data_IF_247673075067
#
_entry.id   IF_247673075067
#
_cell.length_a   1.000
_cell.length_b   1.000
_cell.length_c   1.000
_cell.angle_alpha   90.00
_cell.angle_beta   90.00
_cell.angle_gamma   90.00
#
_symmetry.space_group_name_H-M   'P 1'
#
loop_
_entity.id
_entity.type
_entity.pdbx_description
1 polymer ?
#
# COMPACT_ATOMS: atom_id res chain seq x y z
N UNK A 1 7.78 -4.22 16.52
CA UNK A 1 6.97 -4.32 15.03
C UNK A 1 7.71 -4.50 13.80
N UNK A 2 7.60 -5.12 12.90
CA UNK A 2 7.42 -5.02 11.43
C UNK A 2 7.46 -4.18 10.74
N UNK A 3 8.15 -3.69 9.53
CA UNK A 3 7.18 -2.70 8.66
C UNK A 3 7.61 -2.87 7.13
N UNK A 4 6.44 -2.05 6.33
CA UNK A 4 6.68 -2.84 4.92
C UNK A 4 6.97 -1.36 4.20
N UNK A 5 7.86 -0.82 3.31
CA UNK A 5 7.90 0.25 2.31
C UNK A 5 7.87 -0.35 1.17
N UNK A 6 6.86 0.03 0.27
CA UNK A 6 6.58 0.23 -0.97
C UNK A 6 6.69 1.60 -1.90
N UNK A 7 7.07 1.35 -2.75
CA UNK A 7 7.24 2.58 -3.92
C UNK A 7 6.60 2.32 -5.40
N UNK A 8 6.01 3.59 -5.78
CA UNK A 8 5.09 3.09 -7.16
C UNK A 8 5.21 4.43 -7.68
N UNK A 9 4.75 4.54 -9.11
CA UNK A 9 4.55 5.82 -9.68
C UNK A 9 3.05 6.09 -10.31
N UNK A 10 2.27 6.94 -10.16
CA UNK A 10 0.98 7.26 -10.30
C UNK A 10 1.42 7.73 -12.30
N UNK A 11 0.48 7.30 -12.77
CA UNK A 11 0.69 7.13 -14.52
C UNK A 11 0.00 8.54 -14.64
N UNK A 12 0.17 9.41 -15.82
CA UNK A 12 0.27 10.24 -16.21
C UNK A 12 -1.64 10.91 -16.14
N UNK A 13 -1.90 11.58 -15.70
CA UNK A 13 -2.98 12.69 -15.60
C UNK A 13 -3.92 11.94 -14.07
N UNK A 14 -3.55 10.72 -13.52
CA UNK A 14 -4.17 9.85 -12.79
C UNK A 14 -4.04 10.36 -11.17
N UNK A 15 -3.24 11.73 -11.31
CA UNK A 15 -2.75 12.30 -9.46
C UNK A 15 -4.22 11.99 -8.56
N UNK A 16 -5.37 12.98 -9.08
CA UNK A 16 -6.62 13.47 -8.90
C UNK A 16 -7.25 12.23 -8.38
N UNK A 17 -7.53 11.03 -9.32
CA UNK A 17 -7.70 9.93 -9.57
C UNK A 17 -7.47 9.46 -8.33
N UNK A 18 -6.16 9.24 -8.04
CA UNK A 18 -5.61 8.29 -7.31
C UNK A 18 -5.85 8.85 -5.87
N UNK A 19 -5.44 10.27 -5.04
CA UNK A 19 -6.00 10.70 -4.02
C UNK A 19 -7.51 10.43 -3.93
N UNK A 20 -8.83 10.81 -5.18
CA UNK A 20 -9.85 10.72 -4.60
C UNK A 20 -10.09 9.02 -4.22
N UNK A 21 -9.71 8.18 -5.24
CA UNK A 21 -10.00 6.62 -4.95
C UNK A 21 -9.58 6.57 -3.45
N UNK A 22 -8.75 6.58 -2.75
CA UNK A 22 -8.34 6.25 -1.52
C UNK A 22 -9.15 7.35 -0.38
N UNK A 23 -9.28 8.52 -0.70
CA UNK A 23 -9.99 9.06 0.08
C UNK A 23 -11.99 8.20 -0.15
N UNK A 24 -12.15 7.44 -1.15
CA UNK A 24 -13.60 6.90 -0.69
C UNK A 24 -12.94 5.22 -0.82
N UNK A 25 -12.01 5.27 -0.29
CA UNK A 25 -11.32 3.40 0.37
C UNK A 25 -12.50 2.43 0.35
N UNK A 26 -12.59 1.50 -0.11
CA UNK A 26 -13.45 0.72 -0.10
C UNK A 26 -14.05 -0.12 1.20
N UNK A 27 -14.76 0.13 2.19
CA UNK A 27 -14.43 -0.30 3.63
C UNK A 27 -14.53 -1.78 3.60
N UNK A 28 -14.77 -2.78 2.69
CA UNK A 28 -14.24 -4.34 2.51
C UNK A 28 -12.71 -4.15 2.68
N UNK A 29 -12.18 -3.11 1.85
CA UNK A 29 -10.61 -3.10 1.70
C UNK A 29 -9.79 -2.85 3.61
N UNK A 30 -10.17 -1.65 3.40
CA UNK A 30 -10.21 -1.29 5.53
C UNK A 30 -10.29 -2.62 6.18
N UNK A 31 -11.18 -3.27 6.26
CA UNK A 31 -11.42 -4.05 7.03
C UNK A 31 -10.28 -5.59 6.56
N UNK A 32 -10.29 -5.28 5.18
CA UNK A 32 -8.92 -6.72 4.99
C UNK A 32 -7.58 -6.26 5.33
N UNK A 33 -6.99 -5.37 5.26
CA UNK A 33 -6.10 -4.18 5.69
C UNK A 33 -5.85 -4.78 7.18
N UNK A 34 -6.75 -4.27 8.10
CA UNK A 34 -6.52 -4.46 9.73
C UNK A 34 -6.48 -5.71 9.89
N UNK A 35 -7.37 -7.04 8.94
CA UNK A 35 -7.08 -8.33 9.56
C UNK A 35 -6.05 -9.00 8.82
N UNK A 36 -5.29 -8.17 7.90
CA UNK A 36 -3.55 -8.54 7.83
C UNK A 36 -2.98 -8.26 8.84
N UNK A 37 -3.34 -7.57 9.64
CA UNK A 37 -2.54 -7.57 11.14
C UNK A 37 -1.97 -5.82 10.15
N UNK A 38 -2.39 -5.51 9.48
CA UNK A 38 -1.95 -3.69 9.07
C UNK A 38 -2.11 -2.60 10.51
N UNK A 39 -1.48 -1.60 10.55
CA UNK A 39 -1.38 -0.60 11.18
C UNK A 39 -0.59 0.47 10.69
N UNK A 40 -0.61 1.91 11.08
CA UNK A 40 -0.37 2.80 11.28
C UNK A 40 0.20 2.54 9.41
N UNK A 41 -0.62 2.91 8.63
CA UNK A 41 -0.33 2.77 7.26
C UNK A 41 -0.60 4.40 6.47
N UNK A 42 0.45 4.84 5.74
CA UNK A 42 0.51 6.06 5.47
C UNK A 42 0.89 6.19 3.99
N UNK A 43 0.18 6.74 3.11
CA UNK A 43 1.04 6.92 1.78
C UNK A 43 1.20 8.53 1.20
N UNK A 44 2.49 8.63 1.04
CA UNK A 44 2.66 9.89 0.34
C UNK A 44 3.12 10.04 -0.87
N UNK A 45 2.81 11.51 -1.29
CA UNK A 45 3.18 11.50 -2.71
C UNK A 45 3.86 13.10 -3.33
N UNK A 46 5.11 12.57 -4.02
CA UNK A 46 5.76 13.58 -4.29
C UNK A 46 6.17 13.88 -5.57
N UNK A 47 5.46 14.32 -6.24
CA UNK A 47 5.31 14.60 -8.19
C UNK A 47 4.32 13.47 -8.76
N UNK A 48 5.15 12.46 -9.26
CA UNK A 48 4.22 11.19 -9.44
C UNK A 48 4.90 10.07 -9.06
N UNK A 49 5.47 10.47 -7.86
CA UNK A 49 6.26 9.31 -6.98
C UNK A 49 5.26 9.13 -5.88
N UNK A 50 5.36 7.46 -5.61
CA UNK A 50 4.06 7.05 -4.22
C UNK A 50 5.30 6.43 -3.43
N UNK A 51 5.39 6.70 -2.14
CA UNK A 51 5.53 6.14 -1.22
C UNK A 51 4.97 5.63 -0.10
N UNK A 52 4.61 4.29 -0.19
CA UNK A 52 3.61 3.56 0.79
C UNK A 52 4.36 3.26 2.30
N UNK A 53 4.20 2.98 3.53
CA UNK A 53 4.71 2.87 4.84
C UNK A 53 3.94 2.18 5.70
N UNK A 54 3.89 1.13 6.08
CA UNK A 54 2.91 0.37 7.18
C UNK A 54 3.73 -0.78 8.00
N UNK A 55 3.22 -0.63 9.24
CA UNK A 55 3.95 -1.39 10.43
C UNK A 55 2.68 -2.79 10.54
N UNK A 56 3.73 -3.77 10.70
CA UNK A 56 2.36 -5.18 10.48
C UNK A 56 2.96 -5.96 12.15
N UNK A 57 1.27 -5.62 12.50
CA UNK A 57 1.19 -6.86 14.02
C UNK A 57 1.74 -7.77 14.31
N UNK A 58 1.14 -8.75 13.02
CA UNK A 58 1.22 -10.22 12.82
C UNK A 58 2.71 -10.46 11.67
N UNK A 59 3.53 -9.53 11.66
CA UNK A 59 4.37 -9.23 11.35
C UNK A 59 4.41 -9.65 9.77
N UNK A 60 5.75 -8.58 8.78
CA UNK A 60 5.49 -8.90 7.51
C UNK A 60 5.09 -10.06 6.69
N UNK A 61 5.69 -11.27 6.79
CA UNK A 61 5.46 -12.41 6.25
C UNK A 61 4.09 -12.79 6.29
N UNK A 62 2.97 -12.34 7.20
CA UNK A 62 1.59 -12.84 7.37
C UNK A 62 1.19 -11.04 6.83
N UNK A 63 1.38 -10.69 6.87
CA UNK A 63 0.96 -9.23 6.01
C UNK A 63 0.31 -9.60 4.85
N UNK A 64 2.05 -9.84 4.06
CA UNK A 64 2.17 -9.86 2.49
C UNK A 64 1.25 -11.31 2.46
N UNK A 65 1.29 -12.29 2.90
CA UNK A 65 0.16 -13.52 2.78
C UNK A 65 -0.89 -13.47 2.55
N UNK A 66 -1.28 -12.25 3.48
CA UNK A 66 -3.18 -12.29 3.72
C UNK A 66 -3.28 -11.61 2.61
N UNK A 67 -2.33 -10.15 2.17
CA UNK A 67 -2.93 -9.64 1.03
C UNK A 67 -2.82 -10.28 -0.07
N UNK A 68 -1.80 -10.90 -0.60
CA UNK A 68 -1.91 -12.00 -1.81
C UNK A 68 -2.83 -12.98 -2.02
N UNK A 69 -3.71 -13.34 -0.34
CA UNK A 69 -4.72 -14.21 -1.16
C UNK A 69 -6.19 -13.77 -0.75
N UNK A 70 -6.10 -12.69 -0.49
CA UNK A 70 -7.54 -12.32 -0.43
C UNK A 70 -8.34 -11.26 -1.04
N UNK A 71 -9.49 -11.78 -1.36
CA UNK A 71 -10.33 -11.21 -2.55
C UNK A 71 -9.96 -9.95 -2.70
N UNK A 72 -10.34 -9.01 -1.86
CA UNK A 72 -10.91 -8.10 -2.23
C UNK A 72 -9.83 -7.01 -2.29
N UNK A 73 -8.47 -7.34 -2.32
CA UNK A 73 -7.21 -6.79 -1.56
C UNK A 73 -6.95 -7.05 -3.45
N UNK A 74 -6.70 -8.11 -4.03
CA UNK A 74 -6.33 -8.67 -5.72
C UNK A 74 -7.53 -8.01 -6.44
N UNK A 75 -8.49 -7.63 -6.25
CA UNK A 75 -10.08 -6.67 -6.60
C UNK A 75 -9.57 -5.26 -6.64
N UNK A 76 -9.38 -5.03 -5.39
CA UNK A 76 -8.33 -3.10 -5.10
C UNK A 76 -7.42 -2.87 -6.41
N UNK A 77 -6.53 -3.84 -5.94
CA UNK A 77 -4.52 -3.90 -6.85
C UNK A 77 -5.05 -3.58 -8.28
N UNK A 78 -6.32 -4.87 -9.00
CA UNK A 78 -6.64 -4.56 -10.62
C UNK A 78 -6.88 -3.16 -10.49
N UNK A 79 -8.04 -2.52 -9.93
CA UNK A 79 -8.83 -1.49 -10.33
C UNK A 79 -7.64 -0.64 -10.22
N UNK A 80 -6.68 -0.07 -9.79
CA UNK A 80 -5.55 0.44 -9.87
C UNK A 80 -4.65 0.36 -10.31
N UNK A 81 -4.45 -0.76 -11.69
CA UNK A 81 -3.65 -1.12 -12.33
C UNK A 81 -3.67 0.22 -13.32
N UNK A 82 -4.62 0.95 -13.96
CA UNK A 82 -4.68 2.18 -14.93
C UNK A 82 -4.46 3.16 -14.13
N UNK A 83 -4.33 3.23 -13.11
CA UNK A 83 -3.98 4.76 -11.83
C UNK A 83 -2.33 4.35 -11.60
N UNK A 84 -1.97 3.84 -11.63
CA UNK A 84 -0.41 3.66 -11.07
C UNK A 84 0.25 2.25 -11.18
N UNK A 85 1.33 2.35 -11.24
CA UNK A 85 2.33 1.09 -11.30
C UNK A 85 3.46 1.16 -9.54
N UNK A 86 3.62 -0.17 -9.49
CA UNK A 86 4.39 -0.48 -8.53
C UNK A 86 5.63 -0.77 -9.09
N UNK A 87 6.95 -0.24 -7.91
CA UNK A 87 8.18 -0.29 -8.72
C UNK A 87 8.62 -1.56 -7.77
N UNK A 88 9.62 -2.45 -8.31
CA UNK A 88 9.59 -3.46 -8.33
C UNK A 88 10.89 -3.73 -7.17
N UNK A 89 11.95 -2.67 -7.22
CA UNK A 89 12.48 -2.46 -5.63
C UNK A 89 12.15 -1.76 -4.43
N UNK A 90 12.29 -2.78 -3.81
CA UNK A 90 11.85 -1.90 -2.40
C UNK A 90 12.84 -1.68 -1.80
N UNK A 91 12.79 -0.12 -1.00
CA UNK A 91 13.66 0.29 -0.65
C UNK A 91 14.21 -0.30 1.01
N UNK A 92 15.60 -0.51 0.99
CA UNK A 92 15.53 -0.88 2.27
C UNK A 92 16.42 -0.09 3.52
N UNK A 93 16.01 -0.37 4.69
CA UNK A 93 16.18 -0.01 6.08
C UNK A 93 17.79 0.18 5.96
N UNK A 94 17.96 1.54 6.24
CA UNK A 94 19.74 2.13 6.67
C UNK A 94 19.81 2.68 7.87
N UNK A 95 19.02 3.08 8.48
CA UNK A 95 18.53 4.00 9.88
C UNK A 95 17.66 3.37 10.52
N UNK A 96 17.63 3.04 11.58
CA UNK A 96 16.62 3.39 12.76
C UNK A 96 16.97 3.52 13.73
N UNK A 97 15.73 4.55 14.63
CA UNK A 97 16.14 5.31 16.22
C UNK A 97 14.87 4.80 16.66
N UNK A 98 15.17 4.28 18.05
CA UNK A 98 14.30 3.77 18.75
C UNK A 98 13.86 4.48 20.45
#
# INVERSE_FOLDING_TARGET
>A
MEKIVWRATVREGMKEEYIRRHNEIWPDMVKALKEAGICNYTIWMDGDELFGYYECEKGAEYALKYQAENETVLRWEKSMEPIMQKRETVPAKVFELQ
#
